data_IF_603004561923
#
_entry.id   IF_603004561923
#
_cell.length_a   1.000
_cell.length_b   1.000
_cell.length_c   1.000
_cell.angle_alpha   90.00
_cell.angle_beta   90.00
_cell.angle_gamma   90.00
#
_symmetry.space_group_name_H-M   'P 1'
#
loop_
_entity.id
_entity.type
_entity.pdbx_description
1 polymer ?
#
# COMPACT_ATOMS: atom_id res chain seq x y z
N UNK A 1 -41.17 -0.92 33.14
CA UNK A 1 -40.87 -1.95 32.58
C UNK A 1 -39.44 -0.99 32.43
N UNK A 2 -38.39 -1.68 32.60
CA UNK A 2 -36.59 -1.96 32.16
C UNK A 2 -36.35 -2.91 31.54
N UNK A 3 -35.77 -2.46 29.87
CA UNK A 3 -35.63 -3.23 29.43
C UNK A 3 -33.62 -3.07 29.40
N UNK A 4 -33.19 -4.24 29.82
CA UNK A 4 -31.96 -4.58 30.38
C UNK A 4 -31.20 -4.96 28.58
N UNK A 5 -30.25 -3.88 28.30
CA UNK A 5 -29.67 -4.45 27.03
C UNK A 5 -28.24 -5.06 27.52
N UNK A 6 -28.37 -6.24 27.26
CA UNK A 6 -27.40 -7.08 27.48
C UNK A 6 -26.45 -6.83 26.20
N UNK A 7 -25.28 -5.99 26.18
CA UNK A 7 -23.70 -5.86 25.65
C UNK A 7 -23.25 -7.22 25.74
N UNK A 8 -22.91 -7.98 25.10
CA UNK A 8 -22.56 -9.16 24.39
C UNK A 8 -20.94 -8.61 24.20
N UNK A 9 -20.18 -8.82 25.36
CA UNK A 9 -18.58 -8.18 24.87
C UNK A 9 -18.27 -9.55 24.41
N UNK A 10 -18.02 -9.65 23.19
CA UNK A 10 -16.78 -10.45 22.65
C UNK A 10 -15.80 -10.45 22.74
N UNK A 11 -14.75 -11.33 23.36
CA UNK A 11 -13.39 -10.63 23.37
C UNK A 11 -12.67 -11.36 22.21
N UNK A 12 -12.36 -10.03 21.67
CA UNK A 12 -11.78 -10.34 19.75
C UNK A 12 -10.25 -10.68 19.91
N UNK A 13 -9.97 -11.47 20.25
CA UNK A 13 -8.49 -11.95 20.26
C UNK A 13 -7.62 -11.07 19.30
N UNK A 14 -7.20 -10.33 19.79
CA UNK A 14 -5.83 -9.21 18.59
C UNK A 14 -5.19 -10.33 17.91
N UNK A 15 -4.94 -10.61 16.84
CA UNK A 15 -3.99 -10.71 15.94
C UNK A 15 -2.86 -9.85 16.34
N UNK A 16 -2.02 -10.30 17.19
CA UNK A 16 -0.61 -9.13 17.02
C UNK A 16 0.26 -8.92 15.55
N UNK A 17 0.16 -9.30 14.96
CA UNK A 17 0.57 -9.25 13.47
C UNK A 17 -0.32 -9.57 12.52
N UNK A 18 -0.18 -8.50 11.99
CA UNK A 18 -0.79 -8.62 10.17
C UNK A 18 -0.40 -8.62 9.13
N UNK A 19 -0.31 -9.39 7.97
CA UNK A 19 0.16 -9.29 6.84
C UNK A 19 -0.92 -8.21 5.37
N UNK A 20 -0.26 -7.81 4.80
CA UNK A 20 -1.52 -7.12 3.96
C UNK A 20 -0.55 -6.99 2.74
N UNK A 21 -0.94 -7.79 1.31
CA UNK A 21 -0.40 -7.58 0.63
C UNK A 21 -0.37 -5.93 -0.23
N UNK A 22 0.75 -5.30 -0.85
CA UNK A 22 0.81 -3.72 -1.23
C UNK A 22 1.33 -4.06 -2.45
N UNK A 23 0.65 -3.52 -2.75
CA UNK A 23 1.10 -3.01 -4.59
C UNK A 23 1.80 -2.11 -4.37
N UNK A 24 2.64 -1.82 -5.28
CA UNK A 24 3.97 -0.35 -5.09
C UNK A 24 3.36 0.17 -6.73
N UNK A 25 3.51 1.60 -6.23
CA UNK A 25 2.90 2.16 -8.06
C UNK A 25 4.17 3.26 -8.10
N UNK A 26 4.75 2.72 -9.34
CA UNK A 26 6.18 3.55 -9.80
C UNK A 26 5.87 4.78 -11.12
N UNK A 27 6.14 5.57 -10.82
CA UNK A 27 6.00 6.60 -11.98
C UNK A 27 7.41 6.78 -12.76
N UNK A 28 7.59 6.73 -14.38
CA UNK A 28 9.07 6.30 -15.24
C UNK A 28 7.87 8.27 -15.68
N UNK A 29 8.94 9.12 -16.23
CA UNK A 29 9.39 10.21 -16.41
C UNK A 29 10.57 10.96 -17.13
N UNK A 30 10.59 11.13 -18.18
CA UNK A 30 12.09 11.79 -18.85
C UNK A 30 12.94 12.20 -17.94
N UNK A 31 14.17 11.99 -17.66
CA UNK A 31 15.31 12.38 -17.30
C UNK A 31 16.10 13.54 -17.90
N UNK A 32 16.21 14.26 -16.71
CA UNK A 32 16.69 15.75 -16.58
C UNK A 32 18.29 16.20 -16.89
N UNK A 33 19.16 14.95 -17.21
CA UNK A 33 20.27 14.63 -17.07
C UNK A 33 20.86 13.76 -18.13
N UNK A 34 21.90 13.79 -19.15
CA UNK A 34 22.62 13.17 -20.03
C UNK A 34 22.69 11.77 -19.77
N UNK A 35 22.84 11.37 -18.54
CA UNK A 35 22.94 9.96 -17.96
C UNK A 35 22.57 9.21 -17.79
N UNK A 36 20.88 9.81 -17.48
CA UNK A 36 19.56 8.60 -17.52
C UNK A 36 18.58 9.34 -18.08
N UNK A 37 18.22 8.73 -19.80
CA UNK A 37 16.81 9.10 -19.80
C UNK A 37 16.14 8.74 -19.43
N UNK A 38 15.37 8.23 -18.01
CA UNK A 38 14.73 7.99 -17.14
C UNK A 38 14.74 8.54 -15.96
N UNK A 39 13.97 8.78 -15.26
CA UNK A 39 14.03 9.05 -13.77
C UNK A 39 12.27 8.11 -13.43
N UNK A 40 12.98 8.15 -12.17
CA UNK A 40 11.61 6.76 -11.60
C UNK A 40 11.18 7.28 -9.82
N UNK A 41 10.28 7.32 -9.49
CA UNK A 41 9.92 7.70 -8.40
C UNK A 41 8.46 6.68 -7.79
N UNK A 42 8.45 5.99 -6.49
CA UNK A 42 7.49 5.86 -6.44
C UNK A 42 6.49 6.65 -6.06
N UNK A 43 5.21 6.76 -6.53
CA UNK A 43 4.58 7.50 -6.31
C UNK A 43 2.86 7.12 -5.80
N UNK A 44 2.81 6.28 -5.23
CA UNK A 44 1.41 5.49 -4.79
C UNK A 44 1.46 3.95 -4.57
N UNK A 45 1.11 3.46 -3.51
CA UNK A 45 0.68 2.53 -3.22
C UNK A 45 -0.76 1.49 -3.30
N UNK A 46 -1.02 0.23 -3.50
CA UNK A 46 -2.08 -0.38 -3.42
C UNK A 46 -2.77 -1.48 -2.42
N UNK A 47 -3.43 -1.39 -1.58
CA UNK A 47 -3.15 -2.39 -0.61
C UNK A 47 -4.38 -3.43 -0.60
N UNK A 48 -3.57 -4.41 -0.91
CA UNK A 48 -5.22 -5.73 -1.66
C UNK A 48 -4.54 -5.96 -2.54
N UNK A 49 -3.50 -5.27 -3.36
CA UNK A 49 -3.23 -5.46 -5.13
C UNK A 49 -3.10 -7.03 -5.34
N UNK A 50 -3.61 -7.47 -6.13
CA UNK A 50 -3.13 -8.31 -7.07
C UNK A 50 -1.72 -8.67 -7.61
N UNK A 51 -1.04 -10.30 -7.80
CA UNK A 51 0.50 -10.06 -7.68
C UNK A 51 0.22 -9.56 -9.39
N UNK A 52 1.67 -8.68 -9.63
CA UNK A 52 1.90 -7.79 -10.79
C UNK A 52 3.54 -7.57 -10.90
N UNK A 53 3.83 -7.66 -12.00
CA UNK A 53 5.38 -7.44 -12.85
C UNK A 53 5.19 -6.31 -14.08
N UNK A 54 5.34 -4.98 -13.41
CA UNK A 54 5.41 -3.86 -14.51
C UNK A 54 4.47 -3.81 -15.41
N UNK A 55 3.36 -3.39 -14.83
CA UNK A 55 2.06 -3.55 -15.36
C UNK A 55 1.46 -1.91 -15.80
N UNK A 56 1.86 -1.64 -16.79
CA UNK A 56 0.86 0.33 -17.22
C UNK A 56 -0.22 0.09 -16.61
N UNK A 57 -0.25 1.38 -15.66
CA UNK A 57 -1.91 1.42 -15.04
C UNK A 57 -2.04 2.79 -15.68
N UNK A 58 -1.39 3.85 -16.05
CA UNK A 58 -2.26 4.89 -16.80
C UNK A 58 -0.73 5.70 -17.77
N UNK A 59 -0.91 6.48 -18.72
CA UNK A 59 0.02 7.20 -19.43
C UNK A 59 -0.59 8.42 -19.24
N UNK A 60 0.14 10.04 -19.30
CA UNK A 60 -0.07 11.39 -19.20
C UNK A 60 0.89 12.09 -19.43
N UNK A 61 0.91 12.40 -20.63
CA UNK A 61 2.12 12.98 -21.84
C UNK A 61 3.54 12.00 -21.42
N UNK A 62 4.56 12.40 -21.36
CA UNK A 62 5.86 11.34 -20.99
C UNK A 62 5.62 10.47 -19.84
N UNK A 63 4.65 10.69 -18.98
CA UNK A 63 5.08 10.27 -17.60
C UNK A 63 3.71 8.68 -17.86
N UNK A 64 4.64 7.79 -17.31
CA UNK A 64 4.06 6.04 -17.52
C UNK A 64 3.77 6.12 -15.69
N UNK A 65 2.91 6.05 -14.96
CA UNK A 65 2.78 4.94 -13.79
C UNK A 65 2.39 3.44 -14.16
N UNK A 66 3.11 2.28 -13.60
CA UNK A 66 2.91 0.95 -13.07
C UNK A 66 3.03 0.73 -11.78
N UNK A 67 2.23 -0.60 -12.22
CA UNK A 67 2.22 -1.38 -10.60
C UNK A 67 3.53 -2.33 -11.15
N UNK A 68 4.63 -2.10 -10.34
CA UNK A 68 5.37 -2.53 -10.65
C UNK A 68 6.10 -4.00 -9.96
N UNK A 69 5.02 -3.74 -8.59
CA UNK A 69 5.59 -5.55 -7.77
C UNK A 69 4.32 -5.11 -7.04
N UNK A 70 3.66 -6.46 -6.56
CA UNK A 70 3.05 -6.70 -5.13
C UNK A 70 3.90 -7.64 -3.91
N UNK A 71 3.83 -6.96 -3.15
CA UNK A 71 4.70 -7.37 -2.24
C UNK A 71 4.25 -8.11 -0.38
N UNK A 72 4.30 -8.58 0.26
CA UNK A 72 3.62 -8.59 1.89
C UNK A 72 4.38 -7.72 2.70
N UNK A 73 3.47 -6.94 2.95
CA UNK A 73 3.86 -5.42 4.32
C UNK A 73 3.25 -6.18 5.61
N UNK A 74 4.39 -6.46 6.41
CA UNK A 74 4.30 -6.74 7.90
C UNK A 74 3.87 -5.54 8.56
N UNK A 75 2.56 -5.65 9.20
CA UNK A 75 2.87 -4.70 9.91
C UNK A 75 2.35 -4.74 11.90
N UNK A 76 3.64 -4.19 12.26
CA UNK A 76 3.15 -4.47 14.12
C UNK A 76 2.75 -3.51 14.34
N UNK A 77 1.62 -3.65 15.32
CA UNK A 77 0.82 -3.17 16.42
C UNK A 77 1.48 -2.05 16.91
N UNK A 78 2.87 -1.99 17.03
CA UNK A 78 3.40 -0.47 17.74
C UNK A 78 3.92 0.59 16.92
N UNK A 79 3.75 -0.02 15.39
CA UNK A 79 4.16 0.98 13.87
C UNK A 79 2.74 2.17 13.79
N UNK A 80 2.31 2.64 14.81
CA UNK A 80 1.45 3.62 14.28
C UNK A 80 1.94 4.98 15.23
N UNK A 81 1.53 6.06 14.35
CA UNK A 81 1.60 7.41 15.06
C UNK A 81 2.02 7.83 15.81
N UNK A 82 1.05 7.27 17.06
CA UNK A 82 0.67 7.29 18.63
C UNK A 82 1.74 6.82 19.32
N UNK A 83 2.94 6.44 18.66
CA UNK A 83 3.36 5.30 19.42
C UNK A 83 4.91 5.81 18.61
N UNK A 84 5.22 7.38 18.29
CA UNK A 84 6.67 7.68 18.09
C UNK A 84 7.14 8.46 19.04
#
# INVERSE_FOLDING_TARGET
>A
MHHRVTYRHETQTLAKQMMVPLGIVMRRTPGVTRWAAWAWRAVSVLPGAPQADWRELRRDGDAVDFHAATVLLDLHHTQTEAYL
#
